data_IF_207477142867
#
_entry.id   IF_207477142867
#
_cell.length_a   1.000
_cell.length_b   1.000
_cell.length_c   1.000
_cell.angle_alpha   90.00
_cell.angle_beta   90.00
_cell.angle_gamma   90.00
#
_symmetry.space_group_name_H-M   'P 1'
#
loop_
_entity.id
_entity.type
_entity.pdbx_description
1 polymer ?
#
# COMPACT_ATOMS: atom_id res chain seq x y z
N UNK A 1 53.89 18.46 -33.21
CA UNK A 1 53.93 19.33 -32.22
C UNK A 1 52.04 19.80 -31.63
N UNK A 2 51.41 18.95 -30.57
CA UNK A 2 50.02 19.64 -29.95
C UNK A 2 49.84 18.85 -28.85
N UNK A 3 49.81 19.42 -27.85
CA UNK A 3 49.83 18.99 -26.50
C UNK A 3 48.80 18.50 -26.52
N UNK A 4 47.69 17.71 -25.72
CA UNK A 4 47.01 16.83 -25.50
C UNK A 4 47.07 17.48 -23.70
N UNK A 5 45.45 18.31 -23.70
CA UNK A 5 45.02 18.29 -22.63
C UNK A 5 43.48 17.93 -22.26
N UNK A 6 43.02 16.48 -21.44
CA UNK A 6 41.87 16.38 -21.47
C UNK A 6 41.71 16.26 -19.79
N UNK A 7 40.79 17.12 -19.67
CA UNK A 7 40.53 17.18 -18.24
C UNK A 7 39.32 16.31 -18.23
N UNK A 8 39.31 14.92 -17.29
CA UNK A 8 38.88 14.38 -16.64
C UNK A 8 37.83 14.75 -15.47
N UNK A 9 36.87 14.99 -16.00
CA UNK A 9 35.93 15.39 -14.57
C UNK A 9 35.20 14.11 -14.48
N UNK A 10 35.66 13.11 -13.33
CA UNK A 10 34.92 12.47 -12.35
C UNK A 10 33.76 13.08 -11.68
N UNK A 11 32.38 12.69 -12.53
CA UNK A 11 31.34 13.18 -11.55
C UNK A 11 31.24 12.20 -10.79
N UNK A 12 31.03 12.19 -9.52
CA UNK A 12 30.65 11.30 -8.32
C UNK A 12 29.51 11.57 -8.28
N UNK A 13 28.72 10.68 -9.10
CA UNK A 13 26.92 10.58 -8.46
C UNK A 13 26.71 9.86 -7.15
N UNK A 14 27.06 11.01 -5.94
CA UNK A 14 26.16 10.68 -3.97
C UNK A 14 24.41 10.33 -4.58
N UNK A 15 24.44 8.94 -4.01
CA UNK A 15 23.13 8.59 -3.72
C UNK A 15 22.62 9.75 -2.88
N UNK A 16 21.73 10.60 -3.72
CA UNK A 16 21.22 11.89 -2.83
C UNK A 16 19.97 11.16 -1.02
N UNK A 17 20.23 10.65 -0.42
CA UNK A 17 19.78 10.84 0.65
C UNK A 17 18.94 12.21 1.25
N UNK A 18 17.32 12.78 0.78
CA UNK A 18 17.08 13.93 1.16
C UNK A 18 17.35 14.16 3.11
N UNK A 19 17.71 15.19 3.24
CA UNK A 19 17.54 15.73 4.51
C UNK A 19 16.39 16.40 4.57
N UNK A 20 15.69 16.72 6.03
CA UNK A 20 14.20 17.32 6.05
C UNK A 20 14.78 18.74 6.24
N UNK A 21 16.11 19.48 5.79
CA UNK A 21 16.45 20.39 4.87
C UNK A 21 15.87 20.41 3.68
N UNK A 22 15.42 19.62 2.92
CA UNK A 22 14.74 19.69 1.60
C UNK A 22 13.72 20.28 1.53
N UNK A 23 12.71 20.19 2.43
CA UNK A 23 11.56 20.58 2.44
C UNK A 23 11.54 21.68 3.76
N UNK A 24 11.70 22.86 3.36
CA UNK A 24 11.22 23.81 5.07
C UNK A 24 10.02 24.14 5.23
N UNK A 25 9.12 24.04 4.55
CA UNK A 25 7.56 24.26 4.87
C UNK A 25 7.07 22.64 5.90
N UNK A 26 7.94 21.69 5.26
CA UNK A 26 7.57 20.13 6.18
C UNK A 26 8.21 21.12 7.76
N UNK A 27 9.45 21.10 7.59
CA UNK A 27 10.18 21.22 8.96
C UNK A 27 9.51 22.28 9.58
N UNK A 28 8.67 23.16 9.44
CA UNK A 28 8.67 24.28 9.93
C UNK A 28 7.01 23.75 10.58
N UNK A 29 6.44 22.70 10.02
CA UNK A 29 5.42 22.09 10.09
C UNK A 29 5.39 21.37 11.87
N UNK A 30 6.93 20.33 11.47
CA UNK A 30 7.45 19.37 12.65
C UNK A 30 7.67 20.03 13.74
N UNK A 31 8.03 21.69 13.54
CA UNK A 31 8.79 22.07 14.30
C UNK A 31 7.29 22.84 15.07
N UNK A 32 6.33 22.81 15.07
CA UNK A 32 5.00 23.27 15.45
C UNK A 32 4.10 21.84 15.90
N UNK A 33 4.34 20.99 15.95
CA UNK A 33 4.25 19.47 15.97
C UNK A 33 4.96 18.34 16.73
N UNK A 34 5.67 18.57 17.69
CA UNK A 34 6.78 17.74 18.48
C UNK A 34 6.42 16.09 18.16
N UNK A 35 5.26 15.86 18.62
CA UNK A 35 4.66 14.38 18.79
C UNK A 35 4.91 13.66 17.53
N UNK A 36 4.37 15.16 15.57
CA UNK A 36 4.62 14.49 14.41
C UNK A 36 5.60 14.63 14.22
N UNK A 37 6.83 15.25 14.17
CA UNK A 37 8.35 15.16 14.39
C UNK A 37 9.30 14.26 14.53
N UNK A 38 8.63 13.21 15.79
CA UNK A 38 9.18 12.08 16.22
C UNK A 38 8.84 11.16 15.63
N UNK A 39 7.45 11.16 14.76
CA UNK A 39 6.63 10.59 13.71
C UNK A 39 7.50 10.17 12.96
N UNK A 40 7.49 10.95 12.07
CA UNK A 40 8.32 11.27 10.77
C UNK A 40 9.82 10.81 10.48
N UNK A 41 10.43 11.33 12.44
CA UNK A 41 11.96 10.41 12.36
C UNK A 41 11.51 8.96 12.24
N UNK A 42 10.91 8.39 12.87
CA UNK A 42 10.72 7.19 13.10
C UNK A 42 10.32 6.31 11.91
N UNK A 43 9.43 7.23 11.24
CA UNK A 43 8.64 5.90 10.20
C UNK A 43 9.03 6.76 8.45
N UNK A 44 9.66 7.59 8.66
CA UNK A 44 9.73 8.50 7.41
C UNK A 44 8.57 9.51 7.16
N UNK A 45 8.68 10.24 6.05
CA UNK A 45 7.46 11.09 5.15
C UNK A 45 6.61 10.39 4.98
N UNK A 46 5.26 10.41 5.07
CA UNK A 46 4.06 9.36 4.47
C UNK A 46 4.57 9.76 2.91
N UNK A 47 4.77 10.84 2.58
CA UNK A 47 4.44 10.93 0.96
C UNK A 47 5.89 10.59 0.07
N UNK A 48 6.90 9.94 1.46
CA UNK A 48 8.02 9.50 0.33
C UNK A 48 8.21 7.93 0.35
N UNK A 49 7.61 7.41 0.79
CA UNK A 49 7.40 5.80 0.74
C UNK A 49 7.39 5.50 -1.31
N UNK A 50 8.17 5.99 -1.62
CA UNK A 50 8.41 5.20 -3.41
C UNK A 50 9.12 4.03 -2.99
N UNK A 51 8.68 2.70 -2.59
CA UNK A 51 8.88 1.50 -2.36
C UNK A 51 9.79 1.28 -3.74
N UNK A 52 10.48 0.86 -3.76
CA UNK A 52 10.99 0.99 -5.58
C UNK A 52 10.04 -0.17 -6.35
N UNK A 53 9.73 0.86 -7.37
CA UNK A 53 9.12 0.72 -8.17
C UNK A 53 10.03 -0.24 -8.99
N UNK A 54 9.49 -1.91 -8.62
CA UNK A 54 10.06 -2.52 -9.75
C UNK A 54 9.12 -2.67 -10.32
N UNK A 55 9.63 -2.18 -11.76
CA UNK A 55 8.69 -2.87 -13.08
C UNK A 55 8.60 -4.24 -13.08
N UNK A 56 7.56 -5.55 -12.27
CA UNK A 56 7.42 -6.43 -12.12
C UNK A 56 6.56 -6.35 -13.74
N UNK A 57 6.95 -7.77 -14.38
CA UNK A 57 6.35 -7.94 -15.68
C UNK A 57 4.58 -7.81 -15.28
N UNK A 58 4.05 -7.74 -15.97
CA UNK A 58 2.42 -8.00 -16.48
C UNK A 58 1.87 -9.13 -15.16
N UNK A 59 1.11 -9.01 -14.21
CA UNK A 59 0.62 -9.88 -13.34
C UNK A 59 0.07 -10.85 -14.24
N UNK A 60 0.11 -12.19 -13.54
CA UNK A 60 0.11 -13.73 -14.05
C UNK A 60 -1.42 -13.96 -13.98
N UNK A 61 -2.19 -13.35 -13.44
CA UNK A 61 -3.44 -13.33 -13.12
C UNK A 61 -4.24 -11.83 -13.26
N UNK A 62 -4.44 -11.13 -14.64
CA UNK A 62 -4.84 -9.94 -14.96
C UNK A 62 -6.73 -9.51 -14.71
N UNK A 63 -7.40 -10.98 -14.71
CA UNK A 63 -8.75 -10.92 -14.49
C UNK A 63 -8.93 -10.98 -13.10
N UNK A 64 -8.30 -11.60 -12.27
CA UNK A 64 -7.94 -11.57 -10.79
C UNK A 64 -7.60 -10.21 -10.23
N UNK A 65 -6.88 -9.41 -10.86
CA UNK A 65 -6.47 -8.30 -10.48
C UNK A 65 -7.73 -7.54 -10.49
N UNK A 66 -8.23 -8.03 -11.52
CA UNK A 66 -9.15 -6.48 -12.36
C UNK A 66 -10.75 -6.68 -11.24
N UNK A 67 -10.86 -7.84 -11.16
CA UNK A 67 -11.80 -8.39 -10.09
C UNK A 67 -11.66 -7.44 -8.57
N UNK A 68 -10.47 -7.72 -7.79
CA UNK A 68 -10.19 -7.18 -6.73
C UNK A 68 -10.08 -5.61 -6.75
N UNK A 69 -9.84 -5.28 -8.03
CA UNK A 69 -10.10 -3.35 -8.08
C UNK A 69 -11.73 -2.99 -8.26
N UNK A 70 -12.34 -3.73 -9.16
CA UNK A 70 -13.26 -3.80 -8.96
C UNK A 70 -14.44 -3.79 -7.46
N UNK A 71 -13.79 -4.72 -6.88
CA UNK A 71 -14.69 -4.65 -5.53
C UNK A 71 -13.88 -3.72 -4.45
N UNK A 72 -12.67 -2.96 -4.70
CA UNK A 72 -12.44 -2.21 -3.85
C UNK A 72 -13.34 -1.08 -4.74
N UNK A 73 -13.31 -0.79 -5.32
CA UNK A 73 -13.74 0.44 -5.84
C UNK A 73 -15.63 0.68 -5.57
N UNK A 74 -15.94 -0.54 -5.53
CA UNK A 74 -17.72 -0.60 -5.05
C UNK A 74 -17.95 -0.50 -3.28
N UNK A 75 -16.57 -0.76 -2.82
CA UNK A 75 -16.55 -1.13 -1.47
C UNK A 75 -16.24 0.12 -0.85
N UNK A 76 -15.34 1.53 -1.47
CA UNK A 76 -15.17 2.55 -1.56
C UNK A 76 -16.16 3.50 -2.07
N UNK A 77 -16.81 3.15 -2.85
CA UNK A 77 -17.85 3.77 -3.43
C UNK A 77 -19.17 3.79 -2.21
N UNK A 78 -19.75 2.30 -1.88
CA UNK A 78 -20.56 2.65 -0.47
C UNK A 78 -20.01 3.59 1.00
N UNK A 79 -18.86 3.96 0.88
CA UNK A 79 -18.27 4.86 2.10
C UNK A 79 -18.23 6.02 1.40
N UNK A 80 -18.34 6.25 0.59
CA UNK A 80 -17.87 7.85 0.00
C UNK A 80 -19.77 8.62 -0.30
N UNK A 81 -20.44 8.91 0.91
CA UNK A 81 -21.47 9.57 1.17
C UNK A 81 -21.70 9.73 2.67
N UNK A 82 -22.98 10.11 3.23
CA UNK A 82 -23.27 10.48 4.16
C UNK A 82 -23.50 8.95 5.49
N UNK A 83 -23.40 9.60 6.82
CA UNK A 83 -23.60 8.42 7.36
C UNK A 83 -25.43 8.20 7.85
N UNK A 84 -26.59 7.74 6.92
CA UNK A 84 -27.78 7.97 7.18
C UNK A 84 -27.35 6.22 7.32
N UNK A 85 -28.78 5.95 8.05
CA UNK A 85 -28.91 4.59 8.24
C UNK A 85 -29.37 3.79 6.63
N UNK A 86 -29.68 4.56 5.68
CA UNK A 86 -29.73 3.43 4.31
C UNK A 86 -28.12 3.78 3.97
N UNK A 87 -27.57 4.59 3.85
CA UNK A 87 -25.84 4.43 3.48
C UNK A 87 -25.44 3.10 4.22
N UNK A 88 -25.45 2.94 5.78
CA UNK A 88 -24.66 2.12 6.48
C UNK A 88 -25.57 0.91 5.97
N UNK A 89 -26.54 0.82 5.84
CA UNK A 89 -27.32 -0.78 5.44
C UNK A 89 -26.66 -0.97 3.90
N UNK A 90 -26.31 -0.06 2.82
CA UNK A 90 -25.58 -0.27 1.64
C UNK A 90 -24.34 -1.16 2.01
N UNK A 91 -23.63 -0.25 2.93
CA UNK A 91 -22.79 -0.47 2.97
C UNK A 91 -22.27 -1.94 3.56
N UNK A 92 -23.17 -2.44 4.51
CA UNK A 92 -22.89 -3.67 5.35
C UNK A 92 -23.52 -4.66 4.27
N UNK A 93 -24.37 -4.42 3.17
CA UNK A 93 -24.79 -5.17 2.43
C UNK A 93 -23.23 -5.59 1.09
N UNK A 94 -22.77 -4.82 0.84
CA UNK A 94 -21.42 -4.49 0.10
C UNK A 94 -20.13 -5.33 0.87
N UNK A 95 -20.14 -4.85 2.02
CA UNK A 95 -18.94 -5.75 3.04
C UNK A 95 -19.73 -7.26 3.50
N UNK A 96 -20.86 -7.61 3.06
CA UNK A 96 -21.18 -9.18 3.00
C UNK A 96 -20.88 -9.64 1.74
N UNK A 97 -21.50 -9.34 0.73
CA UNK A 97 -20.92 -9.60 -0.70
C UNK A 97 -19.08 -9.95 -0.85
N UNK A 98 -18.91 -8.72 -0.50
CA UNK A 98 -17.40 -8.73 -0.31
C UNK A 98 -16.46 -9.64 0.49
N UNK A 99 -17.02 -10.10 0.91
CA UNK A 99 -16.66 -11.30 2.13
C UNK A 99 -16.82 -12.36 2.15
N UNK A 100 -17.92 -12.50 1.28
CA UNK A 100 -18.60 -14.05 0.62
C UNK A 100 -17.14 -13.88 -0.31
N UNK A 101 -17.02 -13.58 -0.91
CA UNK A 101 -15.88 -13.54 -2.48
C UNK A 101 -14.31 -13.67 -1.91
N UNK A 102 -13.61 -12.56 -1.31
CA UNK A 102 -12.68 -12.58 -0.71
C UNK A 102 -12.41 -13.70 0.25
N UNK A 103 -13.47 -14.24 0.78
CA UNK A 103 -12.85 -15.82 1.37
C UNK A 103 -12.49 -16.85 0.31
N UNK A 104 -13.45 -16.77 -1.09
CA UNK A 104 -12.98 -17.89 -1.95
C UNK A 104 -11.71 -17.70 -2.48
N UNK A 105 -11.89 -16.18 -2.77
CA UNK A 105 -10.28 -15.81 -3.33
C UNK A 105 -9.26 -16.58 -2.47
N UNK A 106 -9.42 -16.41 -1.26
CA UNK A 106 -8.22 -16.88 -0.33
C UNK A 106 -7.80 -18.24 0.03
N UNK A 107 -9.16 -18.78 0.06
CA UNK A 107 -9.01 -20.23 -0.42
C UNK A 107 -8.81 -20.74 -1.37
N UNK A 108 -8.66 -20.41 -2.38
CA UNK A 108 -8.84 -20.92 -3.87
C UNK A 108 -7.14 -20.79 -4.40
N UNK A 109 -6.81 -19.92 -3.37
CA UNK A 109 -5.01 -19.26 -3.18
C UNK A 109 -4.21 -19.50 -2.65
N UNK A 110 -5.16 -20.74 -1.71
CA UNK A 110 -3.94 -20.64 -0.26
C UNK A 110 -3.29 -19.90 0.67
N UNK A 111 -4.32 -18.53 1.02
CA UNK A 111 -3.72 -17.20 1.16
C UNK A 111 -4.38 -16.14 0.16
N UNK A 112 -3.64 -14.98 0.32
CA UNK A 112 -3.80 -13.68 -0.28
C UNK A 112 -3.08 -14.40 -1.45
N UNK A 113 -3.72 -13.18 -2.83
CA UNK A 113 -3.01 -13.52 -4.12
C UNK A 113 -1.74 -12.39 -3.89
N UNK A 114 -0.38 -13.08 -4.64
CA UNK A 114 1.09 -12.04 -4.47
C UNK A 114 0.91 -11.31 -5.74
N UNK A 115 1.93 -10.21 -5.21
CA UNK A 115 2.28 -9.38 -6.43
C UNK A 115 2.73 -9.89 -7.75
N UNK A 116 3.27 -10.79 -7.79
CA UNK A 116 3.31 -11.63 -9.05
C UNK A 116 2.28 -11.73 -9.86
N UNK A 117 1.14 -12.53 -9.08
CA UNK A 117 -0.04 -12.75 -9.47
C UNK A 117 -1.16 -11.55 -10.32
N UNK A 118 -1.19 -10.50 -9.02
CA UNK A 118 -2.34 -9.68 -9.27
C UNK A 118 -1.59 -8.39 -9.04
N UNK A 119 -0.05 -8.05 -9.12
CA UNK A 119 0.28 -6.52 -8.94
C UNK A 119 0.21 -6.09 -7.76
N UNK A 120 1.07 -5.08 -7.18
CA UNK A 120 0.78 -4.61 -5.87
C UNK A 120 -0.73 -3.66 -5.36
N UNK A 121 -1.42 -3.18 -6.80
CA UNK A 121 -2.45 -2.99 -6.76
C UNK A 121 -3.62 -3.95 -5.89
N UNK A 122 -3.75 -4.75 -6.91
CA UNK A 122 -4.50 -5.61 -6.50
C UNK A 122 -4.07 -6.46 -5.10
N UNK A 123 -2.87 -6.61 -4.94
CA UNK A 123 -2.57 -7.02 -3.50
C UNK A 123 -3.25 -6.29 -2.42
N UNK A 124 -2.89 -4.82 -2.66
CA UNK A 124 -3.56 -3.90 -1.86
C UNK A 124 -5.11 -3.83 -1.84
N UNK A 125 -6.09 -3.71 -2.76
CA UNK A 125 -7.12 -4.40 -3.28
C UNK A 125 -7.83 -5.34 -1.95
N UNK A 126 -7.10 -6.40 -2.26
CA UNK A 126 -7.33 -7.74 -1.54
C UNK A 126 -6.89 -7.59 0.27
N UNK A 127 -6.31 -6.94 0.55
CA UNK A 127 -5.92 -6.31 1.76
C UNK A 127 -7.35 -5.57 2.39
N UNK A 128 -7.25 -4.79 1.98
CA UNK A 128 -8.27 -3.72 1.94
C UNK A 128 -10.05 -4.55 2.12
N UNK A 129 -10.05 -5.64 1.20
CA UNK A 129 -11.25 -6.13 1.94
C UNK A 129 -11.33 -6.83 2.57
N UNK A 130 -10.11 -7.42 3.06
CA UNK A 130 -9.84 -8.20 4.47
C UNK A 130 -10.11 -7.60 5.71
N UNK A 131 -9.33 -6.22 5.30
CA UNK A 131 -10.00 -5.27 6.79
C UNK A 131 -11.36 -5.04 6.62
N UNK A 132 -12.11 -4.67 5.95
CA UNK A 132 -13.76 -4.87 5.74
C UNK A 132 -14.64 -6.14 6.49
N UNK A 133 -13.95 -7.16 6.31
CA UNK A 133 -14.77 -8.64 6.99
C UNK A 133 -14.73 -8.31 8.17
N UNK A 134 -15.63 -7.17 8.35
CA UNK A 134 -15.78 -6.82 9.68
C UNK A 134 -16.88 -8.45 10.73
N UNK A 135 -17.79 -8.87 9.68
CA UNK A 135 -18.76 -9.88 10.48
C UNK A 135 -18.06 -11.36 10.23
N UNK A 136 -16.90 -11.52 10.36
CA UNK A 136 -16.33 -12.68 10.34
C UNK A 136 -14.52 -12.24 10.97
N UNK A 137 -14.29 -11.59 12.33
CA UNK A 137 -13.12 -11.77 12.72
C UNK A 137 -12.22 -12.53 13.18
N UNK A 138 -12.74 -13.85 12.57
CA UNK A 138 -11.65 -14.77 12.64
C UNK A 138 -10.87 -15.11 11.61
N UNK A 139 -11.09 -14.64 10.17
CA UNK A 139 -11.16 -14.53 8.77
C UNK A 139 -9.94 -13.85 8.83
N UNK A 140 -10.28 -12.90 9.61
CA UNK A 140 -9.09 -11.04 9.65
C UNK A 140 -8.17 -11.95 9.96
N UNK A 141 -8.09 -12.56 11.60
CA UNK A 141 -7.16 -12.89 12.36
C UNK A 141 -6.22 -13.88 11.60
N UNK A 142 -6.80 -15.05 10.43
CA UNK A 142 -6.11 -16.40 9.82
C UNK A 142 -5.41 -15.54 8.86
N UNK A 143 -5.77 -14.40 8.00
CA UNK A 143 -5.53 -14.05 7.13
C UNK A 143 -4.01 -13.27 7.13
N UNK A 144 -4.76 -12.29 8.76
CA UNK A 144 -2.79 -11.49 9.02
C UNK A 144 -2.10 -12.52 9.79
N UNK A 145 -2.15 -13.95 10.45
CA UNK A 145 -1.20 -14.57 10.93
C UNK A 145 -0.79 -14.90 9.69
N UNK A 146 -1.22 -15.03 8.91
CA UNK A 146 -0.34 -16.02 7.18
C UNK A 146 0.70 -14.63 6.61
N UNK A 147 0.31 -13.44 6.68
CA UNK A 147 0.90 -12.43 6.69
C UNK A 147 2.48 -11.98 7.50
N UNK A 148 2.11 -12.01 8.20
CA UNK A 148 3.15 -11.33 9.51
C UNK A 148 4.39 -12.18 9.23
N UNK A 149 4.70 -13.48 8.46
CA UNK A 149 6.20 -13.53 8.68
C UNK A 149 6.62 -13.47 7.27
N UNK A 150 5.62 -12.72 6.33
CA UNK A 150 6.06 -12.04 5.09
C UNK A 150 6.68 -10.25 5.02
N UNK A 151 5.95 -10.12 6.56
CA UNK A 151 6.16 -8.69 6.66
C UNK A 151 7.48 -8.71 7.67
N UNK A 152 7.70 -9.82 8.62
CA UNK A 152 9.42 -10.11 8.98
C UNK A 152 9.91 -9.95 7.83
N UNK A 153 10.01 -10.80 7.05
CA UNK A 153 10.41 -11.03 5.62
C UNK A 153 11.11 -9.83 4.96
N UNK A 154 10.45 -8.84 4.81
CA UNK A 154 10.18 -8.00 4.01
C UNK A 154 9.43 -8.02 2.87
N UNK A 155 9.10 -9.48 2.07
CA UNK A 155 7.92 -9.71 1.36
C UNK A 155 6.96 -8.79 0.71
N UNK A 156 6.47 -8.72 2.05
CA UNK A 156 5.69 -7.71 2.14
C UNK A 156 5.63 -6.10 2.65
N UNK A 157 5.16 -4.70 2.59
CA UNK A 157 5.70 -3.51 3.04
C UNK A 157 4.34 -3.53 3.54
N UNK A 158 4.17 -2.61 5.21
CA UNK A 158 3.20 -2.30 5.30
C UNK A 158 2.82 -1.37 4.49
N UNK A 159 1.46 -1.34 3.96
CA UNK A 159 0.87 -0.06 3.27
C UNK A 159 0.58 1.24 3.82
N UNK A 160 1.16 2.09 3.32
CA UNK A 160 0.32 3.31 4.12
C UNK A 160 -0.82 3.67 3.37
N UNK A 161 -1.80 3.35 4.46
CA UNK A 161 -3.34 3.36 4.45
C UNK A 161 -3.36 5.09 4.15
N UNK A 162 -3.59 5.24 2.94
CA UNK A 162 -3.91 6.92 2.60
C UNK A 162 -4.79 7.66 3.41
N UNK A 163 -4.66 8.14 4.11
CA UNK A 163 -5.53 8.83 5.07
C UNK A 163 -5.99 10.22 4.33
#
# INVERSE_FOLDING_TARGET
MRRKIAMAFLAWAGTAMAQPADDPALAAALAQCPGTAEFVRVHGHPLQRKGPGTETAPPSEPELRRQLLDMERIDQEARNGDWSQAAVQRMAEVDAANLSRIKRIVADHGGLPDVARVGEDGLAAAWLLVQHADRDPGFQADVLARLAPLLDSGQVTPASSRC
#
